data_IF_535440730798
#
_entry.id   IF_535440730798
#
_cell.length_a   1.000
_cell.length_b   1.000
_cell.length_c   1.000
_cell.angle_alpha   90.00
_cell.angle_beta   90.00
_cell.angle_gamma   90.00
#
_symmetry.space_group_name_H-M   'P 1'
#
loop_
_entity.id
_entity.type
_entity.pdbx_description
1 polymer ?
#
# COMPACT_ATOMS: atom_id res chain seq x y z
N UNK A 1 -7.05 31.41 -20.06
CA UNK A 1 -7.35 31.22 -18.41
C UNK A 1 -6.38 29.89 -18.13
N UNK A 2 -5.74 29.99 -17.39
CA UNK A 2 -4.23 29.10 -16.76
C UNK A 2 -5.13 27.59 -16.60
N UNK A 3 -4.55 26.21 -17.27
CA UNK A 3 -3.98 25.19 -17.02
C UNK A 3 -4.10 24.84 -15.90
N UNK A 4 -5.19 24.52 -14.95
CA UNK A 4 -5.32 23.69 -13.36
C UNK A 4 -4.17 22.33 -14.25
N UNK A 5 -2.81 22.41 -13.84
CA UNK A 5 -2.52 21.33 -13.30
C UNK A 5 -2.29 20.15 -13.23
N UNK A 6 -2.27 19.01 -13.84
CA UNK A 6 -2.87 17.56 -13.24
C UNK A 6 -1.57 17.47 -12.53
N UNK A 7 -2.46 17.29 -11.34
CA UNK A 7 -2.23 16.55 -9.83
C UNK A 7 -1.63 15.77 -10.27
N UNK A 8 0.27 15.46 -9.76
CA UNK A 8 0.61 14.47 -9.86
C UNK A 8 0.41 13.46 -8.64
N UNK A 9 -0.22 12.20 -9.07
CA UNK A 9 -0.88 11.48 -7.98
C UNK A 9 0.39 10.96 -7.69
N UNK A 10 0.18 10.80 -6.13
CA UNK A 10 1.60 10.33 -5.71
C UNK A 10 0.69 8.78 -5.32
N UNK A 11 1.77 7.99 -6.47
CA UNK A 11 1.63 6.20 -6.13
C UNK A 11 2.45 6.11 -5.33
N UNK A 12 2.34 5.26 -4.09
CA UNK A 12 3.01 4.83 -3.00
C UNK A 12 3.71 3.46 -4.01
N UNK A 13 4.88 3.19 -4.40
CA UNK A 13 5.00 1.97 -5.11
C UNK A 13 6.16 1.23 -3.63
N UNK A 14 5.29 -0.42 -3.67
CA UNK A 14 6.02 -0.74 -2.58
C UNK A 14 6.47 -2.03 -3.16
N UNK A 15 7.78 -2.52 -2.81
CA UNK A 15 8.26 -3.78 -3.62
C UNK A 15 8.06 -4.65 -2.49
N UNK A 16 7.55 -5.89 -2.79
CA UNK A 16 6.99 -7.28 -2.62
C UNK A 16 8.36 -8.17 -2.45
N UNK A 17 9.52 -8.32 -3.35
CA UNK A 17 10.33 -8.85 -3.21
C UNK A 17 11.00 -9.30 -1.94
N UNK A 18 11.43 -10.49 -1.22
CA UNK A 18 11.60 -11.29 0.23
C UNK A 18 10.82 -10.80 0.86
N UNK A 19 10.10 -10.23 1.84
CA UNK A 19 9.64 -9.18 2.34
C UNK A 19 8.02 -10.31 2.57
N UNK A 20 7.47 -10.21 3.90
CA UNK A 20 6.15 -10.92 4.91
C UNK A 20 5.14 -10.66 3.89
N UNK A 21 4.35 -11.44 3.91
CA UNK A 21 3.00 -11.18 2.85
C UNK A 21 2.04 -10.17 4.07
N UNK A 22 2.29 -10.21 5.08
CA UNK A 22 1.76 -9.65 6.33
C UNK A 22 2.01 -8.17 6.78
N UNK A 23 3.60 -7.96 6.25
CA UNK A 23 4.39 -7.08 6.34
C UNK A 23 3.67 -5.88 5.29
N UNK A 24 3.65 -6.67 3.93
CA UNK A 24 3.48 -6.07 2.78
C UNK A 24 2.30 -5.03 3.27
N UNK A 25 1.03 -6.06 3.72
CA UNK A 25 -0.10 -5.52 3.76
C UNK A 25 -0.45 -4.86 4.60
N UNK A 26 0.17 -4.82 6.29
CA UNK A 26 -0.04 -3.88 7.06
C UNK A 26 0.25 -2.46 6.41
N UNK A 27 1.53 -2.29 6.04
CA UNK A 27 2.20 -1.40 5.22
C UNK A 27 1.58 -0.41 3.76
N UNK A 28 1.02 -1.29 3.31
CA UNK A 28 -0.10 -1.21 2.25
C UNK A 28 -1.21 0.07 2.67
N UNK A 29 -1.90 -1.13 3.62
CA UNK A 29 -3.24 -0.42 4.48
C UNK A 29 -2.88 0.80 5.03
N UNK A 30 -1.77 1.41 6.21
CA UNK A 30 -1.21 2.52 6.50
C UNK A 30 -1.20 3.61 5.51
N UNK A 31 -0.58 3.32 4.03
CA UNK A 31 -0.78 4.53 3.41
C UNK A 31 -2.27 4.48 2.25
N UNK A 32 -2.87 3.68 2.29
CA UNK A 32 -4.39 3.58 1.72
C UNK A 32 -5.20 4.45 2.72
N UNK A 33 -5.21 4.32 4.00
CA UNK A 33 -5.73 4.62 4.63
C UNK A 33 -5.23 6.33 5.16
N UNK A 34 -4.01 6.71 4.58
CA UNK A 34 -3.66 7.86 4.66
C UNK A 34 -2.84 8.42 6.02
N UNK A 35 -2.92 7.31 7.14
CA UNK A 35 -2.18 7.51 8.56
C UNK A 35 -1.33 7.97 8.33
N UNK A 36 -0.15 8.09 7.43
CA UNK A 36 1.03 8.44 7.80
C UNK A 36 1.48 10.26 7.25
N UNK A 37 0.12 10.68 7.03
CA UNK A 37 0.10 12.17 7.06
C UNK A 37 -0.29 12.72 8.41
N UNK A 38 0.10 13.86 8.59
CA UNK A 38 0.13 14.72 9.70
C UNK A 38 -1.98 14.69 9.61
N UNK A 39 -2.13 15.46 8.35
CA UNK A 39 -3.58 15.48 8.43
C UNK A 39 -4.45 14.32 8.60
N UNK A 40 -4.49 13.50 9.31
CA UNK A 40 -5.22 11.99 8.84
C UNK A 40 -6.56 12.39 9.49
N UNK A 41 -7.63 12.46 9.20
CA UNK A 41 -8.70 12.21 10.03
C UNK A 41 -9.90 11.04 10.06
N UNK A 42 -10.21 11.07 10.87
CA UNK A 42 -10.78 9.34 10.70
C UNK A 42 -12.19 9.24 9.81
N UNK A 43 -12.83 10.33 9.82
CA UNK A 43 -13.96 10.28 8.76
C UNK A 43 -13.60 10.81 7.37
N UNK A 44 -12.68 11.17 6.81
CA UNK A 44 -12.09 11.68 5.78
C UNK A 44 -11.00 10.60 4.85
N UNK A 45 -11.51 10.43 3.80
CA UNK A 45 -10.33 9.69 3.20
C UNK A 45 -9.48 10.40 2.67
N UNK A 46 -7.68 10.33 3.15
CA UNK A 46 -7.28 11.18 3.24
C UNK A 46 -5.68 10.37 2.50
N UNK A 47 -5.85 9.01 2.28
CA UNK A 47 -4.95 8.36 1.75
C UNK A 47 -4.42 8.74 0.14
N UNK A 48 -3.38 7.92 -0.18
CA UNK A 48 -3.06 7.21 -1.57
C UNK A 48 -2.77 6.37 -2.25
N UNK A 49 -3.32 6.22 -3.64
CA UNK A 49 -2.99 4.63 -4.25
C UNK A 49 -1.56 4.18 -3.77
N UNK A 50 -1.98 2.92 -3.95
CA UNK A 50 -0.90 2.08 -3.78
C UNK A 50 -0.21 1.21 -4.96
N UNK A 51 0.90 1.13 -5.67
CA UNK A 51 1.07 0.09 -6.15
C UNK A 51 1.98 -0.76 -5.53
N UNK A 52 1.57 -2.08 -5.70
CA UNK A 52 2.68 -3.34 -4.76
C UNK A 52 3.49 -4.00 -6.32
N UNK A 53 4.20 -4.38 -6.52
CA UNK A 53 5.38 -4.59 -7.88
C UNK A 53 5.47 -5.94 -7.14
N UNK A 54 6.33 -6.37 -8.11
CA UNK A 54 6.80 -8.28 -7.50
C UNK A 54 6.04 -9.36 -6.72
N UNK A 55 4.44 -9.00 -6.25
CA UNK A 55 4.33 -10.04 -5.48
C UNK A 55 4.20 -11.48 -5.47
N UNK A 56 4.79 -11.98 -6.99
CA UNK A 56 4.66 -13.36 -7.32
C UNK A 56 6.45 -13.70 -6.00
N UNK A 57 7.43 -12.88 -5.63
CA UNK A 57 7.91 -13.08 -5.00
C UNK A 57 8.10 -12.46 -3.68
N UNK A 58 6.49 -12.63 -2.84
CA UNK A 58 6.18 -12.51 -1.25
C UNK A 58 6.43 -14.00 -0.85
N UNK A 59 7.46 -13.48 1.01
CA UNK A 59 7.91 -14.59 1.32
C UNK A 59 6.27 -15.40 2.30
N UNK A 60 5.75 -16.49 1.85
CA UNK A 60 4.83 -16.49 2.33
C UNK A 60 4.69 -17.93 3.53
N UNK A 61 4.71 -17.66 5.10
CA UNK A 61 5.14 -18.55 5.85
C UNK A 61 4.74 -19.67 5.52
N UNK A 62 4.80 -21.22 5.60
CA UNK A 62 4.40 -22.50 5.07
C UNK A 62 3.07 -22.94 6.20
N UNK A 63 2.94 -22.56 7.27
CA UNK A 63 1.52 -22.56 7.73
C UNK A 63 0.60 -21.91 7.61
N UNK A 64 0.82 -20.67 6.74
CA UNK A 64 -0.08 -20.49 6.04
C UNK A 64 -0.38 -20.95 4.40
N UNK A 65 0.63 -21.04 3.85
CA UNK A 65 0.19 -22.10 2.58
C UNK A 65 -0.92 -23.34 3.07
N UNK A 66 -0.40 -23.91 3.95
CA UNK A 66 -1.34 -24.97 4.30
C UNK A 66 -2.34 -25.03 5.24
N UNK A 67 -2.96 -23.56 5.43
CA UNK A 67 -4.28 -22.84 5.44
C UNK A 67 -5.16 -22.67 4.59
N UNK A 68 -4.37 -22.10 3.47
CA UNK A 68 -5.05 -21.77 2.46
C UNK A 68 -5.29 -22.77 1.49
N UNK A 69 -4.51 -23.54 0.61
CA UNK A 69 -4.93 -25.24 0.70
C UNK A 69 -4.94 -26.55 1.16
#
# INVERSE_FOLDING_TARGET
>A
MKTKMIKKKDIKTIDAQGRTLGRVASEAAMFLMGKTKATFERNQYCGFPVKIVNASKLSITTKKLEQIY
#
